data_IF_972181984043
#
_entry.id   IF_972181984043
#
_cell.length_a   1.000
_cell.length_b   1.000
_cell.length_c   1.000
_cell.angle_alpha   90.00
_cell.angle_beta   90.00
_cell.angle_gamma   90.00
#
_symmetry.space_group_name_H-M   'P 1'
#
loop_
_entity.id
_entity.type
_entity.pdbx_description
1 polymer ?
#
# COMPACT_ATOMS: atom_id res chain seq x y z
N UNK A 1 -28.81 -13.90 -0.77
CA UNK A 1 -29.03 -13.37 -1.68
C UNK A 1 -27.76 -12.81 -2.52
N UNK A 2 -27.73 -11.92 -3.40
CA UNK A 2 -26.89 -11.35 -4.46
C UNK A 2 -25.95 -10.33 -3.61
N UNK A 3 -26.54 -9.82 -2.63
CA UNK A 3 -25.61 -8.64 -2.11
C UNK A 3 -25.19 -9.03 -0.66
N UNK A 4 -25.28 -10.47 -0.61
CA UNK A 4 -24.59 -10.73 0.59
C UNK A 4 -23.59 -11.89 0.18
N UNK A 5 -23.56 -12.41 -1.02
CA UNK A 5 -22.51 -12.86 -1.91
C UNK A 5 -21.47 -12.07 -1.99
N UNK A 6 -21.92 -10.95 -2.68
CA UNK A 6 -20.82 -9.44 -3.21
C UNK A 6 -20.35 -9.25 -2.09
N UNK A 7 -20.81 -9.11 -0.61
CA UNK A 7 -20.02 -8.69 0.53
C UNK A 7 -19.30 -9.56 0.82
N UNK A 8 -19.74 -10.89 0.95
CA UNK A 8 -18.85 -12.63 1.26
C UNK A 8 -17.46 -12.68 0.27
N UNK A 9 -17.56 -12.09 -1.20
CA UNK A 9 -16.49 -11.71 -1.90
C UNK A 9 -15.42 -11.00 -1.64
N UNK A 10 -15.92 -9.61 -0.81
CA UNK A 10 -14.82 -8.72 -0.66
C UNK A 10 -14.62 -8.79 1.15
N UNK A 11 -15.24 -9.77 1.87
CA UNK A 11 -14.63 -10.28 3.15
C UNK A 11 -12.89 -10.79 2.47
N UNK A 12 -11.79 -10.82 2.81
CA UNK A 12 -10.42 -11.45 2.97
C UNK A 12 -10.25 -11.97 4.00
N UNK A 13 -10.48 -13.14 4.50
CA UNK A 13 -9.90 -13.59 5.23
C UNK A 13 -8.01 -13.58 5.56
N UNK A 14 -7.78 -12.48 6.32
CA UNK A 14 -6.16 -11.72 6.72
C UNK A 14 -5.87 -12.42 7.65
N UNK A 15 -6.08 -13.73 7.78
CA UNK A 15 -5.60 -14.56 9.25
C UNK A 15 -6.08 -14.21 10.57
N UNK A 16 -4.98 -13.78 11.67
CA UNK A 16 -5.37 -13.68 12.87
C UNK A 16 -5.90 -11.97 13.06
N UNK A 17 -5.13 -11.44 11.72
CA UNK A 17 -5.07 -9.67 12.15
C UNK A 17 -6.46 -9.18 11.83
N UNK A 18 -6.71 -8.42 12.70
CA UNK A 18 -8.21 -7.65 12.44
C UNK A 18 -8.08 -6.22 11.63
N UNK A 19 -6.73 -5.18 11.70
CA UNK A 19 -6.46 -3.86 10.42
C UNK A 19 -5.05 -4.60 9.96
N UNK A 20 -5.69 -4.38 8.87
CA UNK A 20 -4.21 -4.69 8.27
C UNK A 20 -4.06 -3.32 6.51
N UNK A 21 -2.99 -2.59 6.95
CA UNK A 21 -2.70 -1.64 5.88
C UNK A 21 -2.24 -2.52 4.45
N UNK A 22 -2.61 -2.02 3.31
CA UNK A 22 -1.42 -2.73 2.50
C UNK A 22 -0.47 -1.46 1.36
N UNK A 23 0.53 -1.54 1.50
CA UNK A 23 1.34 -0.68 1.34
C UNK A 23 2.19 -1.03 -0.29
N UNK A 24 2.10 -0.53 -1.63
CA UNK A 24 2.54 -0.90 -2.60
C UNK A 24 2.90 -0.01 -2.62
N UNK A 25 4.15 0.16 -4.15
CA UNK A 25 4.62 1.20 -4.35
C UNK A 25 5.46 0.80 -5.46
N UNK A 26 5.54 1.98 -6.63
CA UNK A 26 6.52 2.05 -7.76
C UNK A 26 7.47 3.33 -8.06
N UNK A 27 8.89 3.27 -8.44
CA UNK A 27 9.45 4.49 -8.91
C UNK A 27 9.78 4.57 -9.96
N UNK A 28 10.08 6.12 -10.52
CA UNK A 28 10.38 6.54 -11.39
C UNK A 28 11.91 7.57 -11.11
N UNK A 29 12.44 8.48 -11.90
CA UNK A 29 13.69 8.81 -11.43
C UNK A 29 13.34 10.16 -10.72
N UNK A 30 12.01 10.44 -10.12
CA UNK A 30 11.68 11.89 -9.52
C UNK A 30 10.68 11.75 -8.46
N UNK A 31 9.52 10.61 -8.82
CA UNK A 31 8.49 10.05 -7.49
C UNK A 31 8.73 8.62 -7.04
N UNK A 32 8.02 8.39 -6.28
CA UNK A 32 7.69 7.28 -6.04
C UNK A 32 5.73 7.30 -6.10
N UNK A 33 5.69 6.23 -6.56
CA UNK A 33 4.33 6.30 -6.54
C UNK A 33 3.20 5.17 -5.70
N UNK A 34 2.40 5.47 -5.07
CA UNK A 34 1.98 4.90 -3.98
C UNK A 34 0.81 4.37 -3.82
N UNK A 35 0.13 3.42 -3.42
CA UNK A 35 -1.26 2.64 -3.33
C UNK A 35 -1.18 2.28 -1.96
N UNK A 36 -2.34 2.42 -0.99
CA UNK A 36 -2.57 2.17 0.13
C UNK A 36 -3.38 1.47 0.43
N UNK A 37 -4.51 0.27 0.52
CA UNK A 37 -5.48 -0.02 0.72
C UNK A 37 -5.62 -0.47 2.52
N UNK A 38 -6.58 -0.49 3.06
CA UNK A 38 -7.02 0.18 4.13
C UNK A 38 -8.31 -1.28 4.78
N UNK A 39 -7.51 -2.33 5.34
CA UNK A 39 -8.83 -3.09 5.57
C UNK A 39 -8.91 -3.47 6.98
N UNK A 40 -10.10 -4.01 7.28
CA UNK A 40 -10.34 -3.55 8.84
C UNK A 40 -11.33 -4.86 9.12
N UNK A 41 -11.38 -5.51 9.71
CA UNK A 41 -11.59 -7.14 10.15
C UNK A 41 -12.17 -7.85 9.03
N UNK A 42 -11.04 -7.99 7.36
CA UNK A 42 -10.98 -8.45 6.78
C UNK A 42 -11.82 -7.68 5.70
N UNK A 43 -12.65 -6.42 5.81
CA UNK A 43 -13.00 -5.43 4.92
C UNK A 43 -12.32 -4.33 4.59
N UNK A 44 -12.27 -4.38 3.18
CA UNK A 44 -11.25 -3.18 2.24
C UNK A 44 -12.37 -1.69 2.91
N UNK A 45 -12.28 -0.97 2.97
CA UNK A 45 -12.61 0.04 3.89
C UNK A 45 -12.75 1.55 2.88
N UNK A 46 -11.44 1.44 2.39
CA UNK A 46 -10.68 2.68 1.89
C UNK A 46 -9.07 2.11 1.13
N UNK A 47 -9.28 3.54 0.14
CA UNK A 47 -7.76 3.50 -1.00
C UNK A 47 -7.45 4.56 -0.64
N UNK A 48 -6.26 4.64 -1.31
CA UNK A 48 -5.59 5.68 -1.07
C UNK A 48 -4.56 6.26 -2.50
N UNK A 49 -4.32 6.61 -3.00
CA UNK A 49 -3.01 6.41 -4.61
C UNK A 49 -2.40 8.03 -3.97
N UNK A 50 -0.89 8.12 -4.31
CA UNK A 50 -0.38 9.23 -3.72
C UNK A 50 1.12 9.22 -4.38
N UNK A 51 1.63 10.63 -4.67
CA UNK A 51 2.86 10.07 -5.15
C UNK A 51 4.12 10.70 -3.95
N UNK A 52 5.35 10.82 -3.93
CA UNK A 52 5.90 10.86 -2.62
C UNK A 52 7.02 11.46 -3.91
N UNK A 53 7.30 12.50 -3.11
CA UNK A 53 8.78 12.90 -3.74
C UNK A 53 10.25 12.08 -3.11
N UNK A 54 10.81 11.40 -4.25
CA UNK A 54 11.76 10.79 -4.41
C UNK A 54 13.14 11.94 -3.69
N UNK A 55 13.67 11.76 -2.34
CA UNK A 55 14.59 12.57 -1.64
C UNK A 55 15.90 12.12 -2.35
N UNK A 56 16.72 11.58 -0.64
CA UNK A 56 17.87 11.59 -0.88
C UNK A 56 18.20 9.66 -1.46
N UNK A 57 16.94 9.20 -0.84
CA UNK A 57 17.18 7.77 -0.72
C UNK A 57 15.45 6.98 -1.53
N UNK A 58 15.35 5.82 -1.92
CA UNK A 58 14.45 5.28 -1.78
C UNK A 58 13.76 5.03 -0.61
N UNK A 59 14.45 4.38 0.53
CA UNK A 59 13.81 4.24 1.93
C UNK A 59 14.06 5.23 2.45
N UNK A 60 14.91 6.35 2.62
CA UNK A 60 14.39 7.50 3.27
C UNK A 60 13.45 7.90 3.13
N UNK A 61 12.76 8.25 1.76
CA UNK A 61 11.63 8.68 1.48
C UNK A 61 9.99 8.00 1.73
N UNK A 62 10.27 6.97 2.06
CA UNK A 62 9.47 5.99 2.29
C UNK A 62 9.60 5.94 3.89
N UNK A 63 10.17 6.20 4.43
CA UNK A 63 10.25 6.33 5.79
C UNK A 63 9.80 7.33 6.47
N UNK A 64 10.05 8.78 5.78
CA UNK A 64 9.56 10.05 6.19
C UNK A 64 7.94 9.63 5.80
N UNK A 65 7.28 8.95 4.74
CA UNK A 65 6.02 8.91 4.41
C UNK A 65 5.70 8.48 5.38
N UNK A 66 5.93 7.46 6.04
CA UNK A 66 5.41 6.74 7.26
C UNK A 66 5.08 7.86 8.06
N UNK A 67 6.19 8.15 8.41
CA UNK A 67 6.43 8.90 9.49
C UNK A 67 4.78 10.12 9.59
N UNK A 68 4.88 10.51 8.05
CA UNK A 68 3.90 11.74 8.39
C UNK A 68 2.76 11.30 8.32
N UNK A 69 2.49 10.14 7.18
CA UNK A 69 1.26 9.77 6.80
C UNK A 69 0.78 9.22 8.17
N UNK A 70 1.19 8.64 9.08
CA UNK A 70 1.24 7.58 10.04
C UNK A 70 0.63 8.31 11.33
N UNK A 71 1.46 9.77 11.65
CA UNK A 71 1.51 10.69 12.44
C UNK A 71 0.19 11.14 13.45
N UNK A 72 -0.72 11.34 12.59
CA UNK A 72 -1.96 10.97 13.40
C UNK A 72 -3.19 10.02 13.17
N UNK A 73 -2.48 8.90 13.03
CA UNK A 73 -3.66 8.38 12.72
C UNK A 73 -3.05 6.37 13.50
N UNK A 74 -3.51 5.63 13.97
CA UNK A 74 -3.66 4.41 14.73
C UNK A 74 -3.42 3.81 13.99
N UNK A 75 -2.12 3.11 13.94
CA UNK A 75 -1.22 1.67 13.27
C UNK A 75 -2.00 0.33 13.08
N UNK A 76 -2.03 0.27 12.39
CA UNK A 76 -2.40 -1.06 11.84
C UNK A 76 -1.90 -2.32 12.66
N UNK A 77 -2.66 -3.23 12.76
CA UNK A 77 -1.61 -4.87 13.45
C UNK A 77 -0.54 -4.89 12.56
N UNK A 78 -0.42 -4.61 10.82
CA UNK A 78 0.13 -5.50 10.10
C UNK A 78 0.38 -4.63 9.01
N UNK A 79 1.27 -4.13 8.16
CA UNK A 79 1.43 -3.69 7.17
C UNK A 79 2.36 -5.13 5.83
N UNK A 80 0.93 -5.27 5.15
CA UNK A 80 1.49 -5.91 4.16
C UNK A 80 1.81 -5.34 3.20
N UNK A 81 3.55 -5.49 2.68
CA UNK A 81 4.60 -4.87 1.90
C UNK A 81 4.96 -5.84 0.92
N UNK A 82 5.77 -5.22 0.02
CA UNK A 82 6.52 -6.21 -1.03
C UNK A 82 7.77 -6.11 -0.36
N UNK A 83 8.73 -6.78 -1.21
CA UNK A 83 10.00 -7.99 -0.73
C UNK A 83 10.71 -6.57 -0.11
N UNK A 84 10.83 -5.63 -0.86
CA UNK A 84 12.13 -5.11 -1.42
C UNK A 84 11.71 -4.11 0.44
N UNK A 85 10.78 -3.83 0.97
CA UNK A 85 10.52 -2.80 1.76
C UNK A 85 11.40 -3.47 2.71
N UNK A 86 10.94 -4.99 3.08
CA UNK A 86 11.90 -5.76 4.18
C UNK A 86 13.35 -5.61 4.42
N UNK A 87 14.18 -4.96 3.04
CA UNK A 87 15.28 -4.99 3.26
C UNK A 87 15.50 -3.80 3.52
N UNK A 88 15.00 -2.68 3.23
CA UNK A 88 15.02 -1.57 3.60
C UNK A 88 15.62 -1.28 5.00
N UNK A 89 16.15 -0.32 5.40
CA UNK A 89 16.23 0.27 6.76
C UNK A 89 15.94 1.56 7.11
N UNK A 90 14.21 1.25 7.76
CA UNK A 90 13.42 2.32 7.82
C UNK A 90 13.55 2.77 9.31
N UNK A 91 14.15 2.26 10.20
CA UNK A 91 14.55 3.03 10.93
C UNK A 91 13.27 3.57 11.90
N UNK A 92 11.62 2.83 11.92
CA UNK A 92 10.52 3.05 12.50
C UNK A 92 10.54 2.58 13.48
N UNK A 93 9.59 2.95 14.49
CA UNK A 93 9.61 2.13 15.61
C UNK A 93 9.23 0.79 15.45
N UNK A 94 8.75 -0.09 16.72
CA UNK A 94 8.60 -1.86 16.53
C UNK A 94 7.23 -1.87 16.38
N UNK A 95 6.41 -0.77 16.78
CA UNK A 95 5.27 -0.90 16.54
C UNK A 95 4.59 -0.57 14.97
N UNK A 96 5.63 -0.71 13.95
CA UNK A 96 5.47 -0.78 12.83
C UNK A 96 5.81 -2.10 12.22
N UNK A 97 4.83 -3.32 11.97
CA UNK A 97 4.98 -4.39 11.87
C UNK A 97 4.78 -5.12 10.61
N UNK A 98 5.52 -5.06 9.47
CA UNK A 98 5.57 -5.28 8.03
C UNK A 98 5.74 -7.16 8.05
N UNK A 99 4.96 -7.39 6.99
CA UNK A 99 5.01 -8.45 6.09
C UNK A 99 5.40 -8.51 4.52
N UNK A 100 5.46 -9.70 4.04
CA UNK A 100 5.48 -9.49 2.61
C UNK A 100 5.03 -10.99 2.73
N UNK A 101 4.35 -11.20 1.74
CA UNK A 101 3.72 -12.78 1.94
C UNK A 101 3.62 -12.87 0.25
N UNK A 102 3.89 -14.19 0.23
CA UNK A 102 4.25 -14.80 -1.21
C UNK A 102 3.43 -15.76 -1.76
N UNK A 103 2.32 -16.25 -0.87
CA UNK A 103 1.28 -16.94 -0.91
C UNK A 103 0.03 -16.90 -0.30
N UNK A 104 -1.16 -17.26 -0.80
CA UNK A 104 -2.52 -17.27 -0.20
C UNK A 104 -3.15 -15.83 -0.39
N UNK A 105 -3.85 -15.50 0.76
CA UNK A 105 -5.10 -14.52 0.62
C UNK A 105 -4.00 -12.94 0.84
N UNK A 106 -3.32 -13.32 1.50
CA UNK A 106 -2.35 -11.97 1.78
C UNK A 106 -1.62 -11.54 0.62
N UNK A 107 -1.46 -12.86 -0.33
CA UNK A 107 -0.61 -12.64 -1.29
C UNK A 107 -1.47 -11.67 -2.15
N UNK A 108 -3.03 -12.01 -2.13
CA UNK A 108 -4.04 -11.71 -2.97
C UNK A 108 -4.01 -10.49 -2.97
N UNK A 109 -4.26 -9.47 -1.49
CA UNK A 109 -4.15 -7.97 -1.19
C UNK A 109 -3.19 -7.38 -1.56
N UNK A 110 -1.55 -7.98 -1.70
CA UNK A 110 -0.74 -7.36 -2.05
C UNK A 110 -0.79 -7.05 -3.75
N UNK A 111 -1.54 -7.60 -4.43
CA UNK A 111 -1.69 -8.45 -5.65
C UNK A 111 -2.87 -7.15 -6.27
N UNK A 112 -3.89 -7.04 -5.43
CA UNK A 112 -4.81 -5.89 -5.77
C UNK A 112 -4.37 -4.43 -5.49
N UNK A 113 -3.32 -3.76 -5.11
CA UNK A 113 -2.98 -3.27 -4.39
C UNK A 113 -1.74 -2.55 -5.50
N UNK A 114 -0.97 -3.84 -6.03
CA UNK A 114 0.22 -3.60 -7.53
C UNK A 114 -0.80 -3.40 -8.81
N UNK A 115 -2.09 -4.21 -8.79
CA UNK A 115 -2.96 -3.40 -9.77
C UNK A 115 -3.47 -2.21 -10.03
N UNK A 116 -3.75 -1.84 -8.54
CA UNK A 116 -4.88 -0.76 -8.49
C UNK A 116 -3.25 0.44 -8.49
N UNK A 117 -1.76 0.28 -7.93
CA UNK A 117 -1.12 1.36 -8.24
C UNK A 117 -0.20 1.41 -9.68
N UNK A 118 -0.58 0.24 -10.51
CA UNK A 118 -0.16 0.18 -11.91
C UNK A 118 -0.99 1.38 -12.74
N UNK A 119 -2.31 1.14 -12.31
CA UNK A 119 -3.32 1.97 -13.05
C UNK A 119 -3.14 3.10 -12.44
N UNK A 120 -2.48 3.66 -11.32
CA UNK A 120 -2.61 5.45 -10.87
C UNK A 120 -1.38 5.90 -11.82
N UNK A 121 -0.48 4.91 -11.58
CA UNK A 121 0.99 4.94 -12.57
C UNK A 121 0.63 5.24 -13.77
N UNK A 122 0.12 4.63 -14.60
CA UNK A 122 -0.23 4.91 -15.71
C UNK A 122 -0.99 6.16 -16.24
N UNK A 123 -2.15 6.43 -15.21
CA UNK A 123 -3.19 7.76 -15.26
C UNK A 123 -2.29 8.79 -15.61
N UNK A 124 -0.99 8.66 -14.06
CA UNK A 124 -0.88 10.13 -14.01
C UNK A 124 0.20 10.64 -15.18
N UNK A 125 1.12 9.09 -15.69
CA UNK A 125 2.22 9.86 -16.84
C UNK A 125 1.27 10.37 -18.04
N UNK A 126 -0.01 9.80 -18.76
CA UNK A 126 -0.92 10.12 -19.22
C UNK A 126 -1.04 11.51 -18.94
N UNK A 127 -1.61 11.92 -17.79
CA UNK A 127 -1.70 13.59 -17.52
C UNK A 127 -0.62 13.99 -17.94
N UNK A 128 0.61 13.70 -17.24
CA UNK A 128 2.29 14.42 -17.83
C UNK A 128 2.19 14.90 -19.17
N UNK A 129 2.27 13.55 -20.03
CA UNK A 129 2.33 13.70 -21.21
C UNK A 129 1.21 14.70 -22.22
N UNK A 130 0.23 14.75 -21.85
CA UNK A 130 -1.08 15.74 -22.37
C UNK A 130 -0.48 16.92 -22.08
N UNK A 131 0.12 17.31 -20.75
CA UNK A 131 0.23 18.47 -20.21
C UNK A 131 2.33 19.42 -20.85
N UNK A 132 2.61 18.07 -21.59
CA UNK A 132 3.38 18.53 -22.51
C UNK A 132 3.53 18.95 -23.89
N UNK A 133 2.47 18.17 -24.37
CA UNK A 133 1.84 18.58 -25.90
C UNK A 133 1.02 19.83 -26.43
#
# INVERSE_FOLDING_TARGET
TYLKKLKESQIIELSQYKNIDVFAYKTDEKLIYATVLFYRYGILINKVNLTIPLGISIDESIRVFFEQFYADKILPDNFIVQEEILKYDLNLSSDYKFISPKIGTNKKVLDLALLNLNDYYEKEHLIMQNQLE
#
